data_IF_193599584561
#
_entry.id   IF_193599584561
#
_cell.length_a   1.000
_cell.length_b   1.000
_cell.length_c   1.000
_cell.angle_alpha   90.00
_cell.angle_beta   90.00
_cell.angle_gamma   90.00
#
_symmetry.space_group_name_H-M   'P 1'
#
loop_
_entity.id
_entity.type
_entity.pdbx_description
1 polymer ?
#
# COMPACT_ATOMS: atom_id res chain seq x y z
N UNK A 1 11.04 -4.35 -16.54
CA UNK A 1 9.92 -4.21 -15.67
C UNK A 1 10.08 -3.30 -14.52
N UNK A 2 9.46 -1.93 -14.28
CA UNK A 2 9.46 -1.62 -13.00
C UNK A 2 9.33 -2.37 -11.93
N UNK A 3 9.57 -2.51 -10.68
CA UNK A 3 9.17 -3.30 -9.87
C UNK A 3 7.73 -3.02 -9.08
N UNK A 4 6.63 -3.34 -9.45
CA UNK A 4 4.99 -2.82 -8.55
C UNK A 4 5.59 -2.26 -7.23
N UNK A 5 6.37 -2.78 -6.52
CA UNK A 5 7.12 -2.34 -5.05
C UNK A 5 8.01 -1.22 -4.92
N UNK A 6 8.91 -0.81 -5.71
CA UNK A 6 9.25 0.72 -5.75
C UNK A 6 8.20 1.63 -6.03
N UNK A 7 6.83 1.71 -6.74
CA UNK A 7 5.97 2.20 -6.99
C UNK A 7 4.90 2.37 -5.69
N UNK A 8 4.83 1.63 -5.28
CA UNK A 8 4.24 1.41 -3.83
C UNK A 8 5.05 2.37 -2.61
N UNK A 9 6.33 1.72 -2.81
CA UNK A 9 7.46 2.70 -1.73
C UNK A 9 7.33 4.06 -1.99
N UNK A 10 7.13 4.23 -3.20
CA UNK A 10 7.33 6.32 -3.30
C UNK A 10 5.69 6.53 -3.79
N UNK A 11 4.75 5.94 -3.55
CA UNK A 11 2.91 6.67 -2.89
C UNK A 11 3.21 6.64 -1.57
N UNK A 12 3.93 5.67 -0.98
CA UNK A 12 3.80 6.15 0.43
C UNK A 12 4.43 6.85 1.13
N UNK A 13 5.98 6.87 0.61
CA UNK A 13 7.21 7.72 0.97
C UNK A 13 6.17 9.31 0.64
N UNK A 14 5.63 9.77 0.19
CA UNK A 14 5.50 10.92 -0.94
C UNK A 14 4.11 11.87 0.11
N UNK A 15 4.15 12.18 1.05
CA UNK A 15 3.34 13.10 2.25
C UNK A 15 2.05 14.04 1.20
N UNK A 16 2.25 14.51 -0.23
CA UNK A 16 0.95 15.00 -1.11
C UNK A 16 0.35 14.19 -1.33
N UNK A 17 0.67 12.59 -1.20
CA UNK A 17 -0.39 11.77 -1.63
C UNK A 17 -1.74 10.85 -0.37
N UNK A 18 -1.15 12.04 0.37
CA UNK A 18 -1.87 11.69 1.54
C UNK A 18 -3.44 10.95 1.42
N UNK A 19 -4.05 11.98 0.35
CA UNK A 19 -5.50 11.52 0.47
C UNK A 19 -5.61 10.67 -0.99
N UNK A 20 -4.46 10.19 -1.90
CA UNK A 20 -4.61 9.61 -3.30
C UNK A 20 -5.54 8.17 -2.78
N UNK A 21 -6.36 7.63 -3.48
CA UNK A 21 -7.20 6.25 -3.90
C UNK A 21 -5.97 5.84 -4.64
N UNK A 22 -5.49 4.31 -3.81
CA UNK A 22 -4.72 3.63 -4.66
C UNK A 22 -5.39 2.62 -5.52
N UNK A 23 -5.61 2.79 -6.91
CA UNK A 23 -6.38 1.61 -7.62
C UNK A 23 -5.08 0.91 -7.98
N UNK A 24 -5.01 -0.69 -7.29
CA UNK A 24 -4.04 -1.56 -7.91
C UNK A 24 -4.63 -3.19 -8.76
N UNK A 25 -5.03 -3.13 -10.01
CA UNK A 25 -5.51 -4.16 -10.56
C UNK A 25 -4.05 -5.13 -11.57
N UNK A 26 -4.27 -5.95 -10.92
CA UNK A 26 -3.20 -7.22 -10.85
C UNK A 26 -4.07 -8.75 -11.11
N UNK A 27 -3.83 -8.99 -12.49
CA UNK A 27 -4.09 -10.47 -12.75
C UNK A 27 -2.62 -11.45 -12.04
N UNK A 28 -1.63 -11.01 -11.93
CA UNK A 28 -0.61 -11.65 -11.05
C UNK A 28 -0.69 -12.02 -9.49
N UNK A 29 -0.78 -12.99 -8.59
CA UNK A 29 -0.75 -13.39 -7.73
C UNK A 29 0.92 -12.75 -7.16
N UNK A 30 1.64 -12.26 -8.03
CA UNK A 30 3.03 -11.72 -7.37
C UNK A 30 3.05 -9.94 -6.68
N UNK A 31 1.87 -9.63 -6.94
CA UNK A 31 2.46 -7.90 -6.31
C UNK A 31 1.83 -8.46 -4.80
N UNK A 32 3.05 -8.09 -3.99
CA UNK A 32 3.32 -8.22 -2.66
C UNK A 32 2.95 -6.98 -2.16
N UNK A 33 2.24 -6.70 -1.29
CA UNK A 33 2.13 -5.06 -0.60
C UNK A 33 3.82 -5.47 0.05
N UNK A 34 4.43 -3.84 -0.40
CA UNK A 34 5.62 -4.16 0.07
C UNK A 34 5.68 -3.89 1.67
N UNK A 35 6.95 -4.58 2.19
CA UNK A 35 7.52 -4.97 3.37
C UNK A 35 7.99 -3.21 3.61
N UNK A 36 7.62 -3.09 4.45
CA UNK A 36 8.43 -1.12 5.50
C UNK A 36 9.94 -1.75 5.46
N UNK A 37 11.08 -1.52 4.86
CA UNK A 37 11.96 -1.72 4.77
C UNK A 37 12.69 -0.01 5.62
N UNK A 38 12.06 -0.02 6.20
CA UNK A 38 12.62 1.95 7.29
C UNK A 38 11.60 2.21 7.75
N UNK A 39 12.56 2.76 8.63
CA UNK A 39 11.06 3.99 10.28
C UNK A 39 10.36 4.64 9.73
N UNK A 40 10.36 4.81 7.91
CA UNK A 40 9.75 6.65 7.82
C UNK A 40 8.25 5.58 7.40
N UNK A 41 7.41 5.88 8.53
CA UNK A 41 6.13 5.94 8.56
C UNK A 41 5.06 6.44 7.51
N UNK A 42 4.44 5.95 6.29
CA UNK A 42 3.49 6.68 5.45
C UNK A 42 2.26 7.91 6.29
N UNK A 43 2.37 8.74 5.48
CA UNK A 43 1.23 9.84 6.43
C UNK A 43 -0.39 9.37 5.19
N UNK A 44 -0.39 8.28 4.54
CA UNK A 44 -1.32 8.14 3.77
C UNK A 44 -2.93 7.73 5.10
N UNK A 45 -4.42 8.58 4.47
CA UNK A 45 -5.55 8.78 5.26
C UNK A 45 -6.41 7.91 4.02
N UNK A 46 -6.53 7.87 3.25
CA UNK A 46 -7.32 6.53 2.39
C UNK A 46 -6.49 5.71 1.35
N UNK A 47 -6.86 4.66 1.46
CA UNK A 47 -6.05 3.60 0.47
C UNK A 47 -7.77 2.38 0.19
N UNK A 48 -7.67 2.34 -0.87
CA UNK A 48 -8.39 1.15 -1.28
C UNK A 48 -6.89 0.22 -1.90
N UNK A 49 -7.59 -1.17 -1.99
CA UNK A 49 -6.93 -2.53 -2.33
C UNK A 49 -8.03 -2.96 -3.14
N UNK A 50 -7.26 -3.49 -4.65
CA UNK A 50 -8.19 -4.48 -5.66
C UNK A 50 -7.31 -5.17 -6.31
N UNK A 51 -6.73 -6.16 -5.61
CA UNK A 51 -5.99 -7.49 -5.76
C UNK A 51 -6.03 -8.11 -4.60
N UNK A 52 -5.52 -9.47 -5.12
CA UNK A 52 -5.10 -10.61 -3.76
C UNK A 52 -4.09 -10.01 -3.03
N UNK A 53 -3.88 -10.11 -1.78
CA UNK A 53 -3.50 -9.93 -0.61
C UNK A 53 -3.36 -11.31 0.87
N UNK A 54 -1.99 -11.58 1.12
CA UNK A 54 -2.18 -11.83 2.65
C UNK A 54 -2.61 -11.18 3.58
N UNK A 55 -2.63 -12.05 4.70
CA UNK A 55 -2.94 -11.60 6.14
C UNK A 55 -1.83 -10.71 6.43
N UNK A 56 -0.58 -11.40 6.42
CA UNK A 56 0.82 -10.84 6.70
C UNK A 56 0.87 -9.17 5.71
N UNK A 57 0.68 -9.34 4.56
CA UNK A 57 1.20 -7.86 4.23
C UNK A 57 -0.03 -7.39 4.50
N UNK A 58 -1.09 -7.24 4.81
CA UNK A 58 -2.33 -6.79 5.59
C UNK A 58 -1.38 -6.20 6.74
N UNK A 59 -1.14 -6.74 7.44
CA UNK A 59 -0.60 -6.51 8.86
C UNK A 59 0.70 -5.31 8.77
N UNK A 60 1.15 -5.50 8.01
CA UNK A 60 2.71 -5.05 7.62
C UNK A 60 2.15 -3.44 6.98
N UNK A 61 1.38 -3.86 5.67
CA UNK A 61 0.88 -2.38 5.34
C UNK A 61 -0.02 -1.48 6.78
N UNK A 62 -0.68 -2.07 7.40
CA UNK A 62 -1.66 -0.97 8.56
C UNK A 62 -0.35 -1.22 9.65
N UNK A 63 0.82 -1.78 9.99
CA UNK A 63 1.94 -1.18 10.65
C UNK A 63 2.64 0.84 10.02
N UNK A 64 2.75 0.32 9.04
CA UNK A 64 3.25 1.22 8.29
C UNK A 64 2.73 2.47 7.91
N UNK A 65 1.24 2.26 7.80
CA UNK A 65 0.36 3.73 7.53
C UNK A 65 -0.76 4.11 8.58
N UNK A 66 0.25 4.61 9.87
CA UNK A 66 -0.39 5.07 10.76
C UNK A 66 -1.58 6.05 10.77
N UNK A 67 -1.87 6.82 9.73
CA UNK A 67 -2.21 7.71 9.43
C UNK A 67 -3.56 7.62 8.80
N UNK A 68 -3.92 6.09 8.32
CA UNK A 68 -5.03 5.05 7.69
C UNK A 68 -6.43 5.37 8.48
N UNK A 69 -7.31 6.09 7.85
CA UNK A 69 -8.59 6.75 8.30
C UNK A 69 -9.30 5.89 7.39
N UNK A 70 -9.15 5.87 5.91
CA UNK A 70 -10.22 4.59 5.15
C UNK A 70 -9.28 3.92 4.84
N UNK A 71 -10.22 2.33 4.56
CA UNK A 71 -9.34 1.16 3.75
C UNK A 71 -10.45 0.31 3.60
N UNK A 72 -10.18 0.30 2.10
CA UNK A 72 -11.51 -0.56 1.39
C UNK A 72 -10.43 -1.72 0.51
N UNK A 73 -11.04 -2.73 0.75
CA UNK A 73 -10.84 -3.67 0.58
C UNK A 73 -11.27 -4.66 -0.70
N UNK A 74 -11.02 -4.79 -1.53
CA UNK A 74 -11.53 -5.78 -2.85
C UNK A 74 -10.79 -6.45 -3.50
N UNK A 75 -11.66 -7.56 -3.66
CA UNK A 75 -11.12 -8.90 -4.56
C UNK A 75 -10.98 -8.68 -5.86
#
# INVERSE_FOLDING_TARGET
MGNLNDVYRLIFALPTLKYNKLYLYGNECSISIPLSTGKQLSTIEYLEIVHYYTFDELSDLISYTPKLRHLNLSH
#
